data_IF_408633090931
#
_entry.id   IF_408633090931
#
_cell.length_a   1.000
_cell.length_b   1.000
_cell.length_c   1.000
_cell.angle_alpha   90.00
_cell.angle_beta   90.00
_cell.angle_gamma   90.00
#
_symmetry.space_group_name_H-M   'P 1'
#
loop_
_entity.id
_entity.type
_entity.pdbx_description
1 polymer ?
#
# COMPACT_ATOMS: atom_id res chain seq x y z
N UNK A 1 22.13 36.01 -12.08
CA UNK A 1 20.56 35.83 -11.55
C UNK A 1 20.34 34.31 -12.78
N UNK A 2 20.03 33.07 -12.33
CA UNK A 2 19.84 32.41 -13.11
C UNK A 2 18.30 31.60 -12.48
N UNK A 3 17.34 31.60 -13.38
CA UNK A 3 15.94 31.33 -13.57
C UNK A 3 16.14 29.89 -13.25
N UNK A 4 16.35 29.62 -11.83
CA UNK A 4 16.08 27.94 -11.66
C UNK A 4 14.40 27.67 -11.69
N UNK A 5 14.47 27.02 -13.22
CA UNK A 5 12.90 26.17 -13.58
C UNK A 5 12.05 25.83 -12.88
N UNK A 6 10.80 26.15 -12.22
CA UNK A 6 10.21 25.82 -10.73
C UNK A 6 9.76 24.18 -11.79
N UNK A 7 9.38 23.61 -12.49
CA UNK A 7 9.11 22.57 -12.94
C UNK A 7 10.35 21.62 -12.70
N UNK A 8 12.03 21.76 -12.84
CA UNK A 8 12.69 21.19 -12.61
C UNK A 8 12.78 21.00 -10.76
N UNK A 9 12.48 21.65 -10.00
CA UNK A 9 12.32 21.95 -8.56
C UNK A 9 11.19 21.32 -8.10
N UNK A 10 10.07 21.39 -8.54
CA UNK A 10 9.12 20.61 -8.63
C UNK A 10 9.59 18.71 -8.95
N UNK A 11 9.60 18.33 -10.15
CA UNK A 11 9.87 17.11 -10.77
C UNK A 11 11.01 16.74 -9.51
N UNK A 12 11.82 16.95 -9.22
CA UNK A 12 13.08 16.80 -8.07
C UNK A 12 12.16 16.60 -6.78
N UNK A 13 11.24 17.54 -6.30
CA UNK A 13 10.89 17.25 -5.00
C UNK A 13 9.99 16.04 -5.60
N UNK A 14 9.32 15.69 -6.56
CA UNK A 14 8.68 14.53 -6.78
C UNK A 14 9.35 13.16 -6.82
N UNK A 15 10.59 13.21 -7.40
CA UNK A 15 11.43 12.13 -7.10
C UNK A 15 11.57 11.57 -5.74
N UNK A 16 12.30 13.05 -5.35
CA UNK A 16 12.99 12.43 -3.94
C UNK A 16 11.47 11.81 -3.21
N UNK A 17 10.39 12.36 -3.10
CA UNK A 17 8.76 11.72 -2.65
C UNK A 17 8.20 10.76 -2.87
N UNK A 18 8.50 10.51 -4.12
CA UNK A 18 7.98 9.35 -5.05
C UNK A 18 9.17 8.58 -6.23
N UNK A 19 10.38 8.06 -5.36
CA UNK A 19 11.75 7.47 -5.95
C UNK A 19 11.08 6.64 -7.11
N UNK A 20 9.94 6.04 -7.49
CA UNK A 20 9.30 4.73 -8.31
C UNK A 20 8.32 4.79 -9.04
N UNK A 21 7.72 6.32 -9.05
CA UNK A 21 6.41 6.97 -9.17
C UNK A 21 5.35 5.83 -8.99
N UNK A 22 5.19 5.40 -7.93
CA UNK A 22 4.04 4.92 -7.68
C UNK A 22 2.86 5.88 -7.20
N UNK A 23 2.90 6.43 -6.62
CA UNK A 23 1.97 7.34 -6.41
C UNK A 23 1.35 8.02 -7.89
N UNK A 24 2.35 8.46 -8.46
CA UNK A 24 2.07 9.16 -10.37
C UNK A 24 1.58 7.85 -10.73
N UNK A 25 1.86 6.53 -10.63
CA UNK A 25 0.74 5.48 -11.53
C UNK A 25 -0.38 5.11 -10.69
N UNK A 26 -0.83 5.92 -9.60
CA UNK A 26 -1.73 5.67 -8.94
C UNK A 26 -3.04 6.48 -9.16
N UNK A 27 -1.84 7.65 -9.06
CA UNK A 27 -2.90 8.93 -9.73
C UNK A 27 -3.04 9.09 -11.02
N UNK A 28 -2.44 8.55 -12.12
CA UNK A 28 -2.84 8.79 -13.52
C UNK A 28 -3.56 7.61 -13.62
N UNK A 29 -3.80 6.30 -12.87
CA UNK A 29 -4.59 5.31 -13.08
C UNK A 29 -6.31 6.00 -12.67
N UNK A 30 -5.94 6.84 -11.71
CA UNK A 30 -7.55 7.36 -10.67
C UNK A 30 -7.71 8.35 -11.68
N UNK A 31 -6.86 8.86 -12.61
CA UNK A 31 -7.36 9.76 -13.50
C UNK A 31 -8.18 9.19 -14.90
N UNK A 32 -7.72 8.49 -14.88
CA UNK A 32 -8.20 8.04 -16.34
C UNK A 32 -9.77 7.37 -15.64
N UNK A 33 -10.08 5.78 -15.03
CA UNK A 33 -10.64 5.41 -14.23
C UNK A 33 -11.73 5.81 -13.84
N UNK A 34 -12.05 7.04 -13.03
CA UNK A 34 -12.70 8.03 -12.02
C UNK A 34 -13.62 8.52 -13.48
N UNK A 35 -13.16 9.40 -14.38
CA UNK A 35 -13.92 10.19 -15.81
C UNK A 35 -14.49 8.80 -16.30
N UNK A 36 -13.90 7.63 -16.84
CA UNK A 36 -14.94 6.47 -17.30
C UNK A 36 -15.99 6.20 -16.58
N UNK A 37 -16.00 5.76 -15.40
CA UNK A 37 -16.94 5.42 -14.88
C UNK A 37 -18.14 6.53 -14.52
N UNK A 38 -17.34 8.13 -14.54
CA UNK A 38 -18.61 9.21 -14.71
C UNK A 38 -19.47 8.78 -15.45
N UNK A 39 -18.88 8.96 -16.90
CA UNK A 39 -18.96 8.55 -17.99
C UNK A 39 -20.18 7.37 -18.80
N UNK A 40 -20.27 6.36 -18.09
CA UNK A 40 -20.66 5.09 -18.29
C UNK A 40 -22.16 5.47 -17.15
N UNK A 41 -22.01 5.80 -16.20
CA UNK A 41 -23.21 5.78 -14.99
C UNK A 41 -23.65 7.07 -15.63
N UNK A 42 -23.73 8.32 -16.55
CA UNK A 42 -24.80 8.91 -17.10
C UNK A 42 -25.69 8.18 -18.04
N UNK A 43 -24.92 7.25 -18.81
CA UNK A 43 -25.48 6.31 -19.99
C UNK A 43 -26.31 5.30 -19.49
N UNK A 44 -26.39 5.03 -18.61
CA UNK A 44 -26.62 3.32 -18.10
C UNK A 44 -28.06 3.44 -16.78
N UNK A 45 -28.02 4.82 -15.71
CA UNK A 45 -28.59 4.53 -14.85
C UNK A 45 -29.39 6.40 -14.28
N UNK A 46 -30.05 6.15 -13.41
CA UNK A 46 -30.93 7.06 -12.73
C UNK A 46 -30.19 8.51 -12.14
N UNK A 47 -30.94 9.33 -11.42
CA UNK A 47 -30.46 10.82 -11.16
C UNK A 47 -29.24 10.21 -10.26
N UNK A 48 -29.26 9.54 -9.68
CA UNK A 48 -28.39 9.02 -7.95
C UNK A 48 -27.36 8.61 -8.45
N UNK A 49 -27.34 7.94 -10.01
CA UNK A 49 -26.72 6.85 -10.74
C UNK A 49 -24.69 7.40 -10.52
N UNK A 50 -24.96 8.55 -11.36
CA UNK A 50 -23.43 9.02 -11.17
C UNK A 50 -22.52 9.00 -9.97
N UNK A 51 -23.37 9.76 -9.03
CA UNK A 51 -22.98 10.45 -8.12
C UNK A 51 -22.30 8.81 -7.11
N UNK A 52 -22.98 8.08 -6.55
CA UNK A 52 -22.15 6.54 -6.34
C UNK A 52 -21.35 5.71 -7.23
N UNK A 53 -21.11 6.25 -8.89
CA UNK A 53 -20.30 5.93 -9.75
C UNK A 53 -18.79 6.26 -9.43
N UNK A 54 -19.04 8.13 -9.39
CA UNK A 54 -17.87 8.54 -8.91
C UNK A 54 -17.32 8.48 -7.74
N UNK A 55 -18.28 8.89 -6.46
CA UNK A 55 -17.49 7.91 -5.34
C UNK A 55 -17.09 6.93 -5.02
N UNK A 56 -17.62 5.59 -5.46
CA UNK A 56 -17.32 4.56 -5.44
C UNK A 56 -16.05 4.75 -6.13
N UNK A 57 -15.73 4.89 -7.22
CA UNK A 57 -14.25 5.04 -8.00
C UNK A 57 -13.57 5.60 -7.36
N UNK A 58 -13.64 6.70 -6.44
CA UNK A 58 -12.65 7.51 -5.61
C UNK A 58 -12.53 6.67 -4.70
N UNK A 59 -13.34 5.61 -4.10
CA UNK A 59 -13.22 5.07 -2.75
C UNK A 59 -12.57 3.78 -3.44
N UNK A 60 -12.37 3.22 -4.42
CA UNK A 60 -11.92 1.88 -4.77
C UNK A 60 -10.25 2.37 -5.40
N UNK A 61 -10.00 3.45 -6.02
CA UNK A 61 -8.80 4.38 -6.41
C UNK A 61 -8.12 5.06 -5.85
N UNK A 62 -8.72 6.03 -5.04
CA UNK A 62 -8.02 6.77 -4.28
C UNK A 62 -7.73 6.36 -2.59
N UNK A 63 -8.54 5.86 -2.33
CA UNK A 63 -8.97 5.60 -0.61
C UNK A 63 -8.09 4.15 -0.86
N UNK A 64 -9.18 3.36 -1.37
CA UNK A 64 -9.02 1.78 -0.99
C UNK A 64 -7.11 1.00 -1.22
N UNK A 65 -6.44 0.88 -0.09
CA UNK A 65 -4.96 0.56 -0.74
C UNK A 65 -4.83 -0.87 -0.46
N UNK A 66 -4.97 -2.32 -0.73
CA UNK A 66 -4.88 -3.76 -0.73
C UNK A 66 -3.20 -3.65 -1.33
N UNK A 67 -2.61 -4.31 0.24
CA UNK A 67 -1.19 -4.92 -0.29
C UNK A 67 -1.54 -6.28 -0.63
N UNK A 68 -0.30 -7.04 -0.98
CA UNK A 68 -0.48 -8.42 -1.76
C UNK A 68 -0.27 -8.61 -2.71
N UNK A 69 -0.24 -9.83 -3.22
CA UNK A 69 -0.25 -10.39 -4.59
C UNK A 69 -1.60 -10.25 -5.41
N UNK A 70 -1.70 -10.02 -6.96
CA UNK A 70 -2.95 -10.35 -7.43
C UNK A 70 -4.19 -10.61 -7.19
N UNK A 71 -3.87 -12.10 -6.73
CA UNK A 71 -4.83 -12.57 -6.43
C UNK A 71 -5.47 -12.39 -5.21
N UNK A 72 -4.96 -11.88 -3.83
CA UNK A 72 -5.12 -11.43 -2.61
C UNK A 72 -5.77 -10.26 -2.84
N UNK A 73 -5.71 -9.28 -3.37
CA UNK A 73 -5.82 -8.03 -3.99
C UNK A 73 -7.22 -7.73 -4.48
N UNK A 74 -7.85 -9.03 -6.07
CA UNK A 74 -8.35 -9.15 -6.36
C UNK A 74 -9.82 -9.99 -5.34
N UNK A 75 -9.62 -11.16 -4.26
CA UNK A 75 -10.55 -11.26 -2.91
C UNK A 75 -10.75 -10.24 -2.12
N UNK A 76 -9.81 -9.20 -1.97
CA UNK A 76 -10.31 -7.85 -1.07
C UNK A 76 -10.69 -6.75 -1.96
N UNK A 77 -10.62 -6.78 -3.17
CA UNK A 77 -11.45 -5.47 -3.74
C UNK A 77 -12.95 -6.51 -3.91
N UNK A 78 -13.00 -7.26 -4.47
CA UNK A 78 -14.55 -8.33 -3.84
C UNK A 78 -15.25 -8.49 -2.81
N UNK A 79 -14.47 -8.43 -1.81
CA UNK A 79 -15.03 -8.47 -0.19
C UNK A 79 -15.41 -6.94 -0.09
N UNK A 80 -14.54 -5.98 -0.48
CA UNK A 80 -14.90 -4.75 -0.11
C UNK A 80 -16.22 -4.21 -1.06
N UNK A 81 -16.30 -4.48 -2.92
CA UNK A 81 -17.30 -4.80 -3.20
C UNK A 81 -18.84 -5.65 -2.70
N UNK A 82 -18.94 -6.48 -2.08
CA UNK A 82 -19.57 -7.23 -1.89
C UNK A 82 -20.62 -6.39 -0.23
N UNK A 83 -19.34 -5.67 0.95
CA UNK A 83 -19.64 -5.10 1.89
C UNK A 83 -20.02 -3.63 1.57
N UNK A 84 -19.81 -3.10 0.32
CA UNK A 84 -20.05 -1.84 0.23
C UNK A 84 -21.35 -2.13 -0.05
N UNK A 85 -21.94 -3.15 -1.20
CA UNK A 85 -23.23 -2.99 -1.27
C UNK A 85 -24.09 -3.22 0.01
N UNK A 86 -23.70 -4.06 0.71
CA UNK A 86 -24.34 -4.26 2.02
C UNK A 86 -24.43 -2.68 2.72
N UNK A 87 -23.42 -2.16 2.72
CA UNK A 87 -23.65 -0.63 3.52
C UNK A 87 -24.80 -0.16 2.55
N UNK A 88 -24.06 0.48 1.49
CA UNK A 88 -25.05 1.25 0.49
C UNK A 88 -26.32 0.78 0.53
N UNK A 89 -26.75 -0.15 0.57
CA UNK A 89 -28.30 -0.60 1.01
C UNK A 89 -28.49 -0.34 2.19
N UNK A 90 -28.02 -0.41 3.71
CA UNK A 90 -27.69 -0.30 4.70
C UNK A 90 -28.63 1.07 5.26
N UNK A 91 -27.70 1.57 4.56
CA UNK A 91 -27.41 3.11 4.70
C UNK A 91 -28.47 3.97 4.04
N UNK A 92 -28.79 3.69 2.73
CA UNK A 92 -30.05 4.14 2.32
C UNK A 92 -31.81 3.94 2.86
N UNK A 93 -31.84 2.58 3.73
CA UNK A 93 -32.83 2.40 4.74
C UNK A 93 -32.75 3.69 6.16
N UNK A 94 -31.91 3.55 6.45
CA UNK A 94 -31.27 4.54 7.66
C UNK A 94 -31.68 5.82 7.57
N UNK A 95 -31.30 6.37 6.04
CA UNK A 95 -31.26 7.61 5.67
C UNK A 95 -32.41 9.11 6.11
N UNK A 96 -33.59 7.95 6.29
CA UNK A 96 -34.84 8.86 6.92
C UNK A 96 -34.36 8.83 8.05
N UNK A 97 -33.97 8.47 8.69
CA UNK A 97 -33.92 8.55 10.00
C UNK A 97 -32.79 9.13 11.02
N UNK A 98 -31.94 10.10 11.51
CA UNK A 98 -31.12 10.50 11.93
C UNK A 98 -30.48 9.95 12.46
N UNK A 99 -30.94 9.82 13.58
CA UNK A 99 -30.24 9.39 15.00
C UNK A 99 -30.03 7.90 14.82
N UNK A 100 -30.86 6.82 13.77
CA UNK A 100 -30.07 5.81 13.34
C UNK A 100 -29.23 5.96 12.75
N UNK A 101 -28.98 6.97 11.77
CA UNK A 101 -27.74 6.80 10.72
C UNK A 101 -26.57 7.43 11.70
N UNK A 102 -27.04 8.40 12.92
CA UNK A 102 -25.68 8.50 13.96
C UNK A 102 -25.22 7.48 14.59
N UNK A 103 -26.22 6.50 15.27
CA UNK A 103 -25.73 4.99 15.85
C UNK A 103 -25.02 4.08 14.96
N UNK A 104 -25.61 3.93 13.87
CA UNK A 104 -25.40 3.10 12.51
C UNK A 104 -23.56 3.26 12.74
N UNK A 105 -23.84 4.53 12.17
CA UNK A 105 -22.16 5.38 11.87
C UNK A 105 -20.86 5.05 12.89
N UNK A 106 -21.38 5.31 13.73
CA UNK A 106 -20.62 4.92 15.37
C UNK A 106 -20.29 3.60 15.55
N UNK A 107 -21.24 2.68 15.65
CA UNK A 107 -21.10 1.20 15.56
C UNK A 107 -20.25 0.78 14.47
N UNK A 108 -20.56 1.40 13.28
CA UNK A 108 -19.92 0.64 12.15
C UNK A 108 -18.03 1.31 12.25
N UNK A 109 -17.92 2.64 12.51
CA UNK A 109 -16.73 2.94 13.24
C UNK A 109 -15.64 2.19 14.24
N UNK A 110 -16.55 2.13 15.32
CA UNK A 110 -16.05 0.73 16.22
C UNK A 110 -15.83 -0.36 15.30
N UNK A 111 -16.60 -1.20 15.21
CA UNK A 111 -16.69 -2.42 14.70
C UNK A 111 -15.70 -2.06 13.12
N UNK A 112 -15.11 -1.75 12.45
CA UNK A 112 -13.88 -1.55 11.04
C UNK A 112 -12.66 -0.89 12.03
N UNK A 113 -12.74 -0.30 13.13
CA UNK A 113 -11.64 0.25 13.81
C UNK A 113 -11.31 -1.04 14.49
N UNK A 114 -11.82 -1.69 15.13
CA UNK A 114 -11.35 -2.89 16.11
C UNK A 114 -11.09 -4.33 14.78
N UNK A 115 -11.83 -4.09 13.84
CA UNK A 115 -11.84 -5.64 12.82
C UNK A 115 -10.24 -4.98 12.01
N UNK A 116 -10.01 -3.99 11.61
CA UNK A 116 -8.42 -3.11 11.37
C UNK A 116 -7.41 -3.48 11.97
N UNK A 117 -7.57 -3.39 13.85
CA UNK A 117 -6.45 -4.21 14.43
C UNK A 117 -6.40 -5.73 14.00
N UNK A 118 -7.22 -6.74 14.12
CA UNK A 118 -7.28 -8.22 13.50
C UNK A 118 -6.43 -8.02 12.49
N UNK A 119 -7.06 -7.36 10.95
CA UNK A 119 -6.55 -7.95 10.08
C UNK A 119 -6.07 -6.05 9.03
N UNK A 120 -5.34 -6.23 8.48
CA UNK A 120 -4.61 -5.03 8.17
C UNK A 120 -5.47 -4.89 6.40
N UNK A 121 -5.69 -5.85 5.63
CA UNK A 121 -6.74 -6.08 5.11
C UNK A 121 -7.68 -5.08 5.14
N UNK A 122 -8.29 -5.46 6.14
CA UNK A 122 -9.56 -4.40 6.75
C UNK A 122 -9.05 -3.32 6.98
N UNK A 123 -8.18 -2.85 7.83
CA UNK A 123 -7.38 -1.57 7.86
C UNK A 123 -7.09 -0.76 6.96
N UNK A 124 -6.57 -1.26 5.60
CA UNK A 124 -6.55 -1.04 4.22
C UNK A 124 -7.34 -0.92 3.64
N UNK A 125 -8.81 -1.12 3.90
CA UNK A 125 -10.83 -1.04 3.31
C UNK A 125 -11.32 -0.09 4.50
N UNK A 126 -10.69 0.18 5.45
CA UNK A 126 -11.83 0.99 6.55
C UNK A 126 -11.94 1.93 6.29
N UNK A 127 -10.99 3.18 5.66
CA UNK A 127 -11.41 4.62 5.07
C UNK A 127 -12.21 4.32 3.93
N UNK A 128 -12.19 3.37 2.85
CA UNK A 128 -13.48 2.88 1.97
C UNK A 128 -14.36 2.32 2.43
N UNK A 129 -14.59 1.53 3.38
CA UNK A 129 -15.80 0.86 3.87
C UNK A 129 -16.61 2.03 4.58
N UNK A 130 -15.77 3.15 5.17
CA UNK A 130 -16.93 3.82 6.23
C UNK A 130 -17.36 4.65 4.78
N UNK A 131 -16.89 5.34 3.53
CA UNK A 131 -17.24 5.77 2.54
C UNK A 131 -18.29 5.38 1.93
N UNK A 132 -18.56 4.04 2.22
CA UNK A 132 -19.38 3.23 1.31
C UNK A 132 -20.78 3.50 2.49
N UNK A 133 -20.68 3.87 3.57
CA UNK A 133 -21.53 3.94 4.37
C UNK A 133 -22.34 5.19 4.48
N UNK A 134 -21.47 6.48 4.64
CA UNK A 134 -21.58 7.38 4.96
C UNK A 134 -22.17 8.53 4.32
N UNK A 135 -21.74 8.09 2.63
CA UNK A 135 -22.60 8.74 1.42
C UNK A 135 -24.06 8.64 1.72
N UNK A 136 -24.72 6.83 1.37
CA UNK A 136 -26.24 6.94 1.27
C UNK A 136 -26.80 7.28 2.76
N UNK A 137 -25.97 7.24 3.87
CA UNK A 137 -26.55 7.06 5.05
C UNK A 137 -26.92 9.50 4.96
N UNK A 138 -25.78 10.08 4.46
CA UNK A 138 -25.83 11.46 4.53
C UNK A 138 -26.71 11.75 3.25
N UNK A 139 -27.33 11.05 2.08
CA UNK A 139 -27.97 11.49 1.05
C UNK A 139 -29.22 11.33 1.33
N UNK A 140 -30.25 11.93 0.58
CA UNK A 140 -31.82 12.50 1.21
C UNK A 140 -32.02 10.52 0.10
N UNK A 141 -33.35 10.09 0.85
CA UNK A 141 -33.61 8.99 0.19
C UNK A 141 -33.95 8.89 -1.23
N UNK A 142 -33.39 7.77 -1.77
CA UNK A 142 -33.73 7.39 -3.58
C UNK A 142 -33.70 5.74 -3.58
N UNK A 143 -34.35 5.60 -4.90
CA UNK A 143 -34.40 4.24 -5.73
C UNK A 143 -32.96 3.47 -4.92
N UNK A 144 -32.96 2.73 -4.19
CA UNK A 144 -31.61 1.51 -3.76
C UNK A 144 -30.72 0.92 -5.38
N UNK A 145 -32.04 0.54 -6.23
CA UNK A 145 -30.95 0.23 -7.54
C UNK A 145 -30.02 1.06 -8.08
N UNK A 146 -30.61 2.59 -8.11
CA UNK A 146 -29.45 3.37 -8.69
C UNK A 146 -28.36 3.58 -8.41
N UNK A 147 -28.62 3.31 -6.78
CA UNK A 147 -27.21 3.79 -6.06
C UNK A 147 -26.11 2.46 -6.46
N UNK A 148 -27.17 1.35 -6.01
CA UNK A 148 -26.07 0.13 -6.24
C UNK A 148 -25.71 -0.44 -7.66
N UNK A 149 -26.70 0.03 -8.80
CA UNK A 149 -26.30 0.33 -10.20
C UNK A 149 -24.52 1.32 -10.32
N UNK A 150 -24.48 2.85 -9.33
CA UNK A 150 -23.56 2.74 -9.89
C UNK A 150 -22.64 2.44 -8.98
N UNK A 151 -22.51 2.07 -7.99
CA UNK A 151 -21.25 0.79 -6.62
C UNK A 151 -21.12 0.29 -8.49
N UNK A 152 -21.94 -0.60 -8.34
CA UNK A 152 -21.59 -2.30 -9.88
C UNK A 152 -20.65 -1.28 -11.05
N UNK A 153 -21.11 -0.32 -11.67
CA UNK A 153 -19.94 0.54 -12.47
C UNK A 153 -18.40 0.76 -12.13
N UNK A 154 -18.56 1.25 -10.79
CA UNK A 154 -17.27 1.65 -9.96
C UNK A 154 -16.85 0.41 -9.88
N UNK A 155 -17.17 -0.88 -9.65
CA UNK A 155 -16.12 -1.70 -9.32
C UNK A 155 -16.07 -2.30 -10.55
N UNK A 156 -17.03 -2.45 -11.59
CA UNK A 156 -16.47 -3.29 -13.13
C UNK A 156 -15.05 -2.25 -13.74
N UNK A 157 -15.13 -1.30 -13.38
CA UNK A 157 -14.56 -0.30 -14.55
C UNK A 157 -12.84 -0.34 -13.64
N UNK A 158 -13.37 0.14 -12.14
CA UNK A 158 -11.98 0.68 -10.85
C UNK A 158 -11.23 -1.04 -10.33
N UNK A 159 -12.23 -1.77 -10.52
CA UNK A 159 -11.69 -3.05 -10.22
C UNK A 159 -10.70 -3.98 -11.34
N UNK A 160 -10.44 -4.14 -12.59
CA UNK A 160 -9.96 -4.25 -13.60
C UNK A 160 -9.03 -3.58 -13.36
N UNK A 161 -9.12 -2.13 -13.53
CA UNK A 161 -8.34 -0.75 -13.81
C UNK A 161 -6.87 -1.15 -12.44
N UNK A 162 -7.93 -1.11 -11.28
CA UNK A 162 -6.67 -1.61 -10.28
C UNK A 162 -5.73 -3.33 -10.02
N UNK A 163 -5.93 -3.81 -10.71
CA UNK A 163 -5.41 -5.15 -10.85
C UNK A 163 -4.53 -5.09 -12.15
N UNK A 164 -4.87 -4.71 -13.30
CA UNK A 164 -4.41 -5.03 -14.45
C UNK A 164 -3.57 -3.12 -15.31
N UNK A 165 -3.80 -2.13 -14.20
CA UNK A 165 -3.16 -1.27 -15.28
C UNK A 165 -2.17 -0.64 -13.79
N UNK A 166 -0.79 -0.68 -14.39
CA UNK A 166 0.83 -0.18 -13.63
C UNK A 166 0.62 -0.88 -12.37
N UNK A 167 1.75 -1.98 -12.20
CA UNK A 167 1.75 -2.74 -10.98
C UNK A 167 2.34 -1.74 -10.00
N UNK A 168 2.13 -2.16 -8.85
CA UNK A 168 2.97 -1.34 -7.88
C UNK A 168 4.13 -2.30 -7.65
N UNK A 169 5.30 -1.28 -7.23
CA UNK A 169 6.69 -1.88 -6.66
C UNK A 169 7.12 -1.80 -5.42
N UNK A 170 6.04 -1.21 -4.42
CA UNK A 170 5.81 -1.36 -2.96
C UNK A 170 7.07 -2.20 -2.63
N UNK A 171 7.25 -3.20 -2.74
CA UNK A 171 8.16 -4.69 -2.34
C UNK A 171 9.44 -4.43 -2.33
N UNK A 172 9.77 -3.86 -3.71
CA UNK A 172 11.29 -3.59 -3.88
C UNK A 172 12.09 -2.80 -3.13
N UNK A 173 11.50 -1.96 -2.69
CA UNK A 173 12.60 -0.80 -1.89
C UNK A 173 12.91 -1.36 -0.62
N UNK A 174 11.91 -1.59 0.60
CA UNK A 174 12.86 -2.07 1.69
C UNK A 174 13.59 -3.73 1.29
N UNK A 175 13.67 -4.59 0.26
CA UNK A 175 14.22 -5.41 -0.04
C UNK A 175 15.53 -4.84 -0.61
N UNK A 176 15.56 -4.42 -1.25
CA UNK A 176 16.55 -3.16 -2.17
C UNK A 176 17.68 -2.72 -1.02
N UNK A 177 17.36 -2.12 -0.10
CA UNK A 177 17.82 -1.77 1.12
C UNK A 177 18.24 -2.68 1.88
N UNK A 178 17.85 -3.65 2.32
CA UNK A 178 18.61 -4.81 3.16
C UNK A 178 19.22 -5.68 2.25
N UNK A 179 19.49 -5.83 1.20
CA UNK A 179 20.40 -5.98 0.37
C UNK A 179 21.67 -5.52 0.30
N UNK A 180 21.61 -4.22 0.40
CA UNK A 180 22.63 -2.97 0.44
C UNK A 180 22.93 -3.49 1.64
N UNK A 181 22.38 -3.76 2.91
CA UNK A 181 22.96 -3.23 4.25
C UNK A 181 23.76 -5.01 4.21
N UNK A 182 22.92 -5.69 3.92
CA UNK A 182 23.96 -6.96 3.65
C UNK A 182 25.11 -7.08 2.40
N UNK A 183 24.98 -6.60 1.44
CA UNK A 183 26.44 -6.32 0.85
C UNK A 183 27.30 -5.06 1.57
N UNK A 184 27.05 -4.43 2.46
CA UNK A 184 27.91 -3.36 2.89
C UNK A 184 28.88 -4.23 4.13
N UNK A 185 28.22 -4.88 5.03
CA UNK A 185 28.76 -6.09 5.66
C UNK A 185 29.47 -6.85 5.19
N UNK A 186 29.11 -7.07 4.40
CA UNK A 186 29.89 -8.64 3.26
C UNK A 186 31.43 -7.99 2.85
N UNK A 187 31.40 -6.39 2.74
CA UNK A 187 32.44 -5.68 1.62
C UNK A 187 33.39 -5.18 3.01
N UNK A 188 32.65 -5.15 4.10
CA UNK A 188 33.58 -4.60 5.29
C UNK A 188 34.26 -6.11 5.71
N UNK A 189 33.73 -7.24 5.43
CA UNK A 189 34.33 -8.30 6.39
C UNK A 189 35.43 -8.36 4.93
N UNK A 190 35.67 -8.57 3.97
CA UNK A 190 36.06 -8.22 2.99
C UNK A 190 37.50 -7.39 2.74
N UNK A 191 37.21 -6.73 3.73
CA UNK A 191 37.89 -5.02 3.95
C UNK A 191 37.90 -4.31 2.71
N UNK A 192 36.96 -4.53 1.86
CA UNK A 192 36.81 -3.29 0.80
C UNK A 192 36.00 -2.11 1.23
N UNK A 193 35.31 -2.07 2.47
CA UNK A 193 33.88 -1.06 3.08
C UNK A 193 34.74 -0.53 4.38
N UNK A 194 33.88 0.46 4.70
CA UNK A 194 34.36 0.72 6.45
C UNK A 194 33.21 1.05 7.04
N UNK A 195 33.26 0.69 8.77
CA UNK A 195 32.14 0.95 9.38
C UNK A 195 30.98 1.81 9.69
N UNK A 196 31.38 2.54 8.54
CA UNK A 196 30.52 4.16 8.04
C UNK A 196 29.78 3.75 7.29
N UNK A 197 30.27 2.95 6.10
CA UNK A 197 29.38 2.61 5.32
C UNK A 197 28.45 1.81 5.38
N UNK A 198 28.85 0.69 6.45
CA UNK A 198 27.50 -0.17 6.85
C UNK A 198 26.38 0.35 7.74
N UNK A 199 27.16 1.54 8.47
CA UNK A 199 26.08 2.44 9.58
C UNK A 199 24.77 3.71 8.47
N UNK A 200 25.93 3.87 7.10
CA UNK A 200 24.80 4.17 6.08
C UNK A 200 24.16 3.73 5.34
N UNK A 201 23.87 2.54 5.41
CA UNK A 201 23.67 1.96 4.30
C UNK A 201 22.11 1.37 5.57
N UNK A 202 23.00 1.27 6.35
CA UNK A 202 21.41 0.90 7.58
C UNK A 202 20.60 1.70 7.78
N UNK A 203 21.44 3.08 8.22
CA UNK A 203 20.11 4.36 8.47
C UNK A 203 19.66 4.69 7.30
N UNK A 204 19.96 4.33 6.21
CA UNK A 204 18.60 4.44 4.88
C UNK A 204 17.46 3.33 4.85
N UNK A 205 18.48 2.29 5.26
CA UNK A 205 16.90 1.04 5.44
C UNK A 205 15.88 1.18 6.68
N UNK A 206 16.63 2.03 7.92
CA UNK A 206 15.99 2.58 8.76
C UNK A 206 15.01 3.78 8.18
N UNK A 207 15.39 4.88 7.81
CA UNK A 207 14.59 6.03 7.24
C UNK A 207 13.98 5.50 5.92
N UNK A 208 13.68 4.22 5.47
CA UNK A 208 12.98 3.78 4.77
C UNK A 208 11.83 2.76 4.94
N UNK A 209 12.21 2.52 6.30
CA UNK A 209 11.07 1.66 7.02
C UNK A 209 10.38 2.15 8.13
N UNK A 210 11.00 3.67 8.48
CA UNK A 210 10.47 4.74 9.40
C UNK A 210 9.30 5.72 8.64
N UNK A 211 9.73 5.95 7.01
CA UNK A 211 8.85 6.67 6.08
C UNK A 211 7.92 5.92 5.19
N UNK A 212 8.07 4.29 5.40
CA UNK A 212 6.64 3.81 5.06
C UNK A 212 5.13 4.47 6.10
N UNK A 213 4.18 4.94 5.03
CA UNK A 213 3.61 5.03 5.29
C UNK A 213 2.22 3.70 5.82
N UNK A 214 2.83 2.88 5.26
CA UNK A 214 2.50 1.39 6.19
C UNK A 214 3.38 1.00 6.58
N UNK A 215 3.14 0.72 7.85
CA UNK A 215 3.73 0.06 8.98
C UNK A 215 3.51 -1.30 8.60
N UNK A 216 4.92 -1.84 8.16
CA UNK A 216 5.30 -3.48 7.75
C UNK A 216 4.37 -4.67 8.84
N UNK A 217 3.07 -4.16 9.18
CA UNK A 217 3.24 -5.28 10.63
C UNK A 217 2.22 -5.74 9.76
N UNK A 218 2.39 -7.02 9.24
CA UNK A 218 1.94 -8.07 8.80
C UNK A 218 1.33 -8.89 7.66
N UNK A 219 0.78 -8.65 6.43
CA UNK A 219 0.10 -9.39 5.93
C UNK A 219 0.60 -10.33 4.64
N UNK A 220 2.24 -11.09 4.92
CA UNK A 220 2.56 -12.42 4.34
C UNK A 220 4.05 -12.92 5.33
N UNK A 221 3.75 -14.20 5.23
CA UNK A 221 4.90 -14.97 6.07
C UNK A 221 6.40 -13.89 5.61
N UNK A 222 6.26 -13.03 4.18
CA UNK A 222 7.55 -12.27 3.51
C UNK A 222 7.70 -11.24 4.17
N UNK A 223 6.53 -10.76 4.48
CA UNK A 223 6.71 -9.31 5.09
C UNK A 223 7.29 -9.23 6.45
N UNK A 224 6.47 -10.31 7.07
CA UNK A 224 7.14 -11.13 8.60
C UNK A 224 8.59 -10.85 8.94
N UNK A 225 8.86 -11.79 7.57
CA UNK A 225 9.93 -12.42 7.51
C UNK A 225 10.88 -10.69 7.33
N UNK A 226 10.80 -10.04 6.58
CA UNK A 226 11.81 -8.78 5.73
C UNK A 226 11.75 -7.95 7.22
N UNK A 227 10.63 -7.59 8.32
CA UNK A 227 10.51 -7.06 10.20
C UNK A 227 12.14 -7.56 10.34
N UNK A 228 11.51 -8.89 10.57
CA UNK A 228 13.16 -9.98 11.15
C UNK A 228 13.93 -9.56 10.34
N UNK A 229 14.11 -9.77 9.33
CA UNK A 229 15.05 -9.59 8.61
C UNK A 229 15.82 -8.25 8.73
N UNK A 230 15.58 -7.41 9.06
CA UNK A 230 15.61 -5.83 9.06
C UNK A 230 16.37 -5.88 10.71
N UNK A 231 15.23 -6.28 11.87
CA UNK A 231 15.64 -6.74 13.71
C UNK A 231 17.22 -7.10 13.23
N UNK A 232 17.08 -8.54 12.58
CA UNK A 232 18.75 -9.20 12.44
C UNK A 232 20.04 -8.17 12.14
N UNK A 233 19.22 -7.57 11.31
CA UNK A 233 20.54 -7.14 10.61
C UNK A 233 20.90 -5.71 10.89
N UNK A 234 20.16 -5.04 11.85
CA UNK A 234 20.19 -4.33 12.33
C UNK A 234 21.35 -4.74 13.97
N UNK A 235 20.95 -5.45 14.66
CA UNK A 235 21.47 -6.82 15.48
C UNK A 235 23.00 -7.20 14.94
N UNK A 236 23.01 -7.21 13.86
CA UNK A 236 24.49 -7.56 13.39
C UNK A 236 25.45 -6.55 13.02
N UNK A 237 24.83 -5.42 12.27
CA UNK A 237 25.52 -4.07 12.14
C UNK A 237 25.80 -3.54 13.49
N UNK A 238 24.94 -3.70 14.83
CA UNK A 238 25.82 -3.13 16.44
C UNK A 238 26.92 -4.67 16.27
N UNK A 239 26.92 -4.87 15.87
CA UNK A 239 28.00 -6.04 16.27
C UNK A 239 29.24 -6.16 15.58
N UNK A 240 29.14 -5.38 14.42
CA UNK A 240 30.52 -4.96 12.97
C UNK A 240 30.88 -3.75 13.55
N UNK A 241 32.17 -3.91 14.36
CA UNK A 241 33.41 -2.92 14.77
C UNK A 241 34.58 -3.07 14.08
N UNK A 242 35.79 -2.27 14.35
CA UNK A 242 36.78 -3.07 13.71
C UNK A 242 37.54 -4.11 13.91
N UNK A 243 37.43 -4.50 14.68
CA UNK A 243 37.19 -6.25 15.23
C UNK A 243 36.82 -7.56 14.78
N UNK A 244 36.16 -6.95 14.29
CA UNK A 244 35.10 -7.84 14.24
C UNK A 244 35.68 -9.33 13.05
N UNK A 245 36.63 -8.68 12.35
CA UNK A 245 37.22 -9.25 11.13
C UNK A 245 37.99 -10.52 12.00
N UNK A 246 38.93 -10.34 12.60
CA UNK A 246 39.52 -10.98 14.27
C UNK A 246 38.95 -11.82 14.88
N UNK A 247 38.02 -11.23 15.19
CA UNK A 247 36.89 -12.16 16.09
C UNK A 247 36.03 -13.36 15.40
N UNK A 248 36.37 -12.96 13.92
CA UNK A 248 35.68 -13.75 13.48
C UNK A 248 36.44 -15.24 12.45
N UNK A 249 37.32 -14.77 12.63
CA UNK A 249 38.73 -15.87 12.40
C UNK A 249 38.40 -16.81 10.87
N UNK A 250 38.53 -17.94 11.07
CA UNK A 250 37.81 -18.99 10.33
C UNK A 250 36.08 -18.65 9.42
N UNK A 251 35.78 -17.80 10.21
CA UNK A 251 34.17 -17.77 9.82
C UNK A 251 34.00 -16.94 9.06
N UNK A 252 34.83 -16.12 8.90
CA UNK A 252 34.58 -14.63 8.08
C UNK A 252 34.85 -15.16 6.58
N UNK A 253 34.78 -16.60 5.94
CA UNK A 253 34.39 -16.57 4.50
C UNK A 253 33.59 -17.14 4.00
N UNK A 254 32.78 -18.36 4.76
CA UNK A 254 31.38 -18.59 5.30
C UNK A 254 30.47 -17.16 5.34
N UNK A 255 30.62 -16.36 6.22
CA UNK A 255 29.99 -15.14 6.72
C UNK A 255 29.45 -14.61 5.38
N UNK A 256 30.67 -13.96 4.98
CA UNK A 256 30.94 -13.13 3.33
C UNK A 256 29.75 -14.13 2.52
N UNK A 257 29.96 -15.16 2.00
CA UNK A 257 29.22 -15.92 1.67
C UNK A 257 27.93 -16.07 1.36
N UNK A 258 27.26 -15.97 2.82
CA UNK A 258 25.86 -16.09 3.24
C UNK A 258 25.32 -14.71 3.16
N UNK A 259 26.23 -13.74 3.65
CA UNK A 259 25.65 -12.23 3.19
C UNK A 259 25.33 -11.45 1.34
N UNK A 260 26.50 -12.41 1.04
CA UNK A 260 26.31 -12.03 -0.53
C UNK A 260 24.79 -13.10 -1.35
N UNK A 261 24.99 -14.23 -1.09
CA UNK A 261 23.43 -14.97 -1.04
C UNK A 261 22.83 -14.19 -0.54
N UNK A 262 22.43 -13.66 0.72
CA UNK A 262 21.74 -12.94 1.14
C UNK A 262 20.90 -11.52 0.06
N UNK A 263 21.88 -11.07 0.13
CA UNK A 263 21.54 -9.87 -1.11
C UNK A 263 21.17 -10.04 -2.36
N UNK A 264 21.87 -11.40 -2.81
CA UNK A 264 21.40 -11.79 -4.17
C UNK A 264 19.74 -12.32 -4.09
N UNK A 265 19.49 -12.92 -2.72
CA UNK A 265 17.77 -13.50 -2.59
C UNK A 265 16.95 -12.10 -2.61
N UNK A 266 17.70 -11.20 -1.84
CA UNK A 266 16.63 -9.94 -2.22
C UNK A 266 16.73 -8.89 -2.71
N UNK A 267 17.58 -8.96 -3.59
CA UNK A 267 17.56 -8.33 -5.02
C UNK A 267 16.43 -9.31 -6.30
N UNK A 268 16.37 -10.84 -5.97
CA UNK A 268 15.52 -11.64 -6.59
C UNK A 268 13.86 -11.27 -6.56
N UNK A 269 13.52 -10.30 -7.34
CA UNK A 269 11.84 -9.91 -7.53
C UNK A 269 10.94 -11.38 -8.09
N UNK A 270 11.50 -12.66 -7.87
CA UNK A 270 10.50 -13.62 -8.54
C UNK A 270 9.26 -13.35 -7.90
N UNK A 271 8.43 -13.01 -8.34
CA UNK A 271 6.95 -12.81 -8.37
C UNK A 271 6.86 -14.85 -8.22
N UNK A 272 6.46 -15.62 -7.04
CA UNK A 272 6.17 -17.28 -7.06
C UNK A 272 5.05 -17.48 -8.57
N UNK A 273 5.62 -17.62 -9.32
CA UNK A 273 4.70 -19.13 -10.10
C UNK A 273 4.28 -20.01 -9.26
N UNK A 274 3.37 -19.93 -8.56
CA UNK A 274 2.61 -21.17 -8.40
C UNK A 274 1.35 -20.96 -8.13
#
# INVERSE_FOLDING_TARGET
MAGRNPVRRALHRLKARDPERDGLRRAVRAAIAVPIAAAASFGLGGSQTPLFAIFGSFALMVIADFPGNRPNRALAYAGLGCNGTVLITLGTLVSPLPWLSVTAMFALGVVVTFAGVLSETIAAGQRATLLTFVLPACTPPGPIPDRLLGWAIALAICVPASLFLLRPRHHDELRRHAAQVCAAIADRLDGTASVADVTAAMNALRASFLGADFRPVGLTAGSRALVRVVDDLEWVTDRVDEDSVEALADMTEPAVRVLRKSAAVLRISRSAER
#
